data_IF_369846115258
#
_entry.id   IF_369846115258
#
_cell.length_a   1.000
_cell.length_b   1.000
_cell.length_c   1.000
_cell.angle_alpha   90.00
_cell.angle_beta   90.00
_cell.angle_gamma   90.00
#
_symmetry.space_group_name_H-M   'P 1'
#
loop_
_entity.id
_entity.type
_entity.pdbx_description
1 polymer ?
#
# COMPACT_ATOMS: atom_id res chain seq x y z
N UNK A 1 -11.12 -15.81 74.83
CA UNK A 1 -11.15 -16.44 73.56
C UNK A 1 -11.43 -16.29 72.55
N UNK A 2 -10.43 -15.69 71.35
CA UNK A 2 -10.07 -16.24 70.19
C UNK A 2 -11.46 -15.76 69.14
N UNK A 3 -10.56 -15.04 67.88
CA UNK A 3 -11.82 -14.90 67.05
C UNK A 3 -11.27 -13.92 65.72
N UNK A 4 -10.07 -13.77 65.46
CA UNK A 4 -9.44 -12.66 64.11
C UNK A 4 -10.24 -12.89 63.14
N UNK A 5 -10.62 -11.87 62.52
CA UNK A 5 -11.07 -12.00 61.12
C UNK A 5 -10.25 -11.40 60.36
N UNK A 6 -9.23 -12.11 59.38
CA UNK A 6 -8.46 -11.58 58.40
C UNK A 6 -9.04 -10.61 57.25
N UNK A 7 -9.36 -9.37 56.71
CA UNK A 7 -9.50 -9.48 55.35
C UNK A 7 -8.46 -9.32 54.60
N UNK A 8 -9.07 -10.50 53.40
CA UNK A 8 -8.22 -10.97 52.41
C UNK A 8 -8.43 -9.67 51.46
N UNK A 9 -7.13 -8.92 51.03
CA UNK A 9 -7.06 -7.99 50.10
C UNK A 9 -6.70 -8.97 48.82
N UNK A 10 -7.93 -9.18 47.62
CA UNK A 10 -7.82 -9.57 46.54
C UNK A 10 -7.40 -8.63 45.55
N UNK A 11 -6.19 -9.30 45.19
CA UNK A 11 -5.26 -8.56 44.05
C UNK A 11 -6.29 -8.69 42.90
N UNK A 12 -6.75 -7.46 41.91
CA UNK A 12 -7.30 -7.40 40.86
C UNK A 12 -6.47 -7.86 39.58
N UNK A 13 -5.96 -8.52 39.25
CA UNK A 13 -4.73 -8.28 37.94
C UNK A 13 -6.10 -7.86 36.65
N UNK A 14 -5.50 -6.93 36.33
CA UNK A 14 -5.69 -6.26 35.11
C UNK A 14 -4.78 -6.24 34.22
N UNK A 15 -5.00 -7.87 33.52
CA UNK A 15 -4.57 -8.21 31.86
C UNK A 15 -4.50 -6.82 30.98
N UNK A 16 -3.97 -6.07 30.72
CA UNK A 16 -4.12 -5.21 29.78
C UNK A 16 -3.45 -6.27 28.54
N UNK A 17 -4.47 -6.56 27.43
CA UNK A 17 -4.31 -7.04 26.18
C UNK A 17 -4.41 -6.03 25.21
N UNK A 18 -2.68 -5.46 24.98
CA UNK A 18 -2.49 -4.54 23.86
C UNK A 18 -2.63 -5.57 22.39
N UNK A 19 -3.74 -5.17 22.25
CA UNK A 19 -4.18 -5.54 20.78
C UNK A 19 -3.25 -5.05 20.06
N UNK A 20 -1.99 -5.25 19.17
CA UNK A 20 -1.32 -4.42 18.07
C UNK A 20 -2.35 -4.62 16.91
N UNK A 21 -3.16 -3.56 16.38
CA UNK A 21 -4.03 -3.45 15.25
C UNK A 21 -3.09 -3.61 14.12
N UNK A 22 -2.82 -4.72 13.53
CA UNK A 22 -3.00 -4.29 11.87
C UNK A 22 -4.40 -3.99 11.33
N UNK A 23 -3.83 -2.92 10.46
CA UNK A 23 -5.14 -1.81 9.95
C UNK A 23 -6.28 -3.15 9.41
N UNK A 24 -6.60 -3.54 9.67
CA UNK A 24 -8.18 -4.53 9.35
C UNK A 24 -8.47 -3.64 8.11
N UNK A 25 -8.95 -3.56 6.88
CA UNK A 25 -9.59 -2.71 6.26
C UNK A 25 -10.79 -3.32 6.93
N UNK A 26 -11.72 -1.94 7.38
CA UNK A 26 -13.37 -2.24 8.15
C UNK A 26 -14.09 -2.65 7.18
N UNK A 27 -14.67 -4.06 7.44
CA UNK A 27 -15.39 -4.95 7.07
C UNK A 27 -15.87 -3.88 6.12
N UNK A 28 -15.87 -3.82 4.72
CA UNK A 28 -16.61 -3.21 3.23
C UNK A 28 -15.72 -1.39 3.15
N UNK A 29 -14.50 -1.29 3.85
CA UNK A 29 -14.00 -0.50 2.88
C UNK A 29 -13.14 -0.87 1.77
N UNK A 30 -12.95 0.51 0.79
CA UNK A 30 -11.74 0.19 -0.09
C UNK A 30 -10.88 1.74 0.07
N UNK A 31 -9.76 1.58 0.79
CA UNK A 31 -8.90 2.66 0.82
C UNK A 31 -7.90 2.48 -0.40
N UNK A 32 -6.82 1.43 -0.29
CA UNK A 32 -5.97 1.43 -1.67
C UNK A 32 -6.19 -0.12 -2.41
N UNK A 33 -4.77 -0.55 -3.04
CA UNK A 33 -4.70 -1.65 -3.29
C UNK A 33 -4.84 -2.93 -2.50
N UNK A 34 -4.67 -2.68 -1.35
CA UNK A 34 -4.67 -3.84 -0.43
C UNK A 34 -3.32 -4.15 0.17
N UNK A 35 -2.76 -5.02 0.96
CA UNK A 35 -1.71 -5.79 1.08
C UNK A 35 -0.78 -6.88 0.03
N UNK A 36 0.26 -6.47 -0.29
CA UNK A 36 0.42 -7.13 -2.02
C UNK A 36 0.64 -8.62 -1.79
N UNK A 37 0.94 -9.05 -0.51
CA UNK A 37 0.82 -10.55 -0.17
C UNK A 37 -0.64 -10.78 -0.56
N UNK A 38 -1.52 -10.18 -0.43
CA UNK A 38 -2.70 -10.08 -0.91
C UNK A 38 -2.89 -10.53 -2.82
N UNK A 39 -2.25 -10.49 -3.42
CA UNK A 39 -1.75 -10.66 -4.71
C UNK A 39 -2.71 -9.18 -5.88
N UNK A 40 -2.38 -7.89 -5.61
CA UNK A 40 -3.03 -6.85 -6.19
C UNK A 40 -3.15 -7.36 -7.54
N UNK A 41 -3.90 -6.87 -8.12
CA UNK A 41 -3.97 -7.13 -9.99
C UNK A 41 -4.38 -6.17 -10.61
N UNK A 42 -3.98 -6.05 -12.48
CA UNK A 42 -4.50 -5.41 -13.36
C UNK A 42 -6.13 -5.56 -13.56
N UNK A 43 -6.42 -4.35 -13.74
CA UNK A 43 -7.97 -4.60 -14.92
C UNK A 43 -7.90 -3.34 -15.21
N UNK A 44 -9.39 -3.37 -16.48
CA UNK A 44 -9.73 -2.46 -17.38
C UNK A 44 -11.35 -2.61 -17.41
N UNK A 45 -11.80 -1.02 -17.25
CA UNK A 45 -12.82 -0.67 -16.95
C UNK A 45 -13.41 -1.27 -18.88
N UNK A 46 -14.62 -1.70 -18.21
CA UNK A 46 -15.35 -2.71 -19.72
C UNK A 46 -15.85 -1.46 -20.60
N UNK A 47 -15.90 -2.03 -21.81
CA UNK A 47 -16.71 -1.02 -23.14
C UNK A 47 -17.93 -1.06 -22.76
N UNK A 48 -18.15 -0.11 -23.37
CA UNK A 48 -20.29 0.32 -23.34
C UNK A 48 -20.42 1.41 -21.89
N UNK A 49 -19.87 1.07 -21.05
CA UNK A 49 -19.73 2.00 -19.76
C UNK A 49 -19.40 3.47 -20.15
N UNK A 50 -20.52 4.40 -19.85
CA UNK A 50 -20.19 5.78 -20.45
C UNK A 50 -19.28 6.42 -19.19
N UNK A 51 -20.06 6.27 -17.97
CA UNK A 51 -19.30 7.04 -16.72
C UNK A 51 -19.63 5.49 -15.31
N UNK A 52 -18.66 4.88 -14.78
CA UNK A 52 -19.00 4.01 -13.73
C UNK A 52 -18.20 4.70 -12.66
N UNK A 53 -19.52 5.10 -11.51
CA UNK A 53 -18.78 6.18 -10.51
C UNK A 53 -18.39 4.79 -9.49
N UNK A 54 -17.40 5.24 -8.67
CA UNK A 54 -17.13 4.64 -7.52
C UNK A 54 -18.09 4.75 -6.26
N UNK A 55 -18.22 3.73 -5.72
CA UNK A 55 -19.04 3.58 -4.49
C UNK A 55 -18.71 3.63 -2.89
N UNK A 56 -18.94 4.08 -2.59
CA UNK A 56 -18.66 4.62 -1.12
C UNK A 56 -18.62 2.79 0.15
N UNK A 57 -17.57 3.77 0.84
CA UNK A 57 -17.11 2.23 1.60
C UNK A 57 -18.61 2.76 2.95
N UNK A 58 -18.17 0.99 3.54
CA UNK A 58 -19.23 1.09 4.80
C UNK A 58 -18.93 2.36 6.24
N UNK A 59 -17.67 3.33 5.81
CA UNK A 59 -17.50 4.20 6.99
C UNK A 59 -18.10 5.36 6.20
N UNK A 60 -17.86 5.80 4.98
CA UNK A 60 -18.76 6.90 4.23
C UNK A 60 -20.46 6.66 4.59
N UNK A 61 -20.94 5.81 4.02
CA UNK A 61 -22.11 5.46 4.45
C UNK A 61 -22.81 4.60 4.64
N UNK A 62 -23.31 3.82 6.02
CA UNK A 62 -24.38 3.16 6.25
C UNK A 62 -24.88 2.48 5.51
N UNK A 63 -24.48 1.15 5.32
CA UNK A 63 -25.35 0.20 4.24
C UNK A 63 -24.82 0.32 2.48
N UNK A 64 -23.68 0.77 2.47
CA UNK A 64 -22.57 1.07 1.44
C UNK A 64 -21.66 -0.11 1.64
N UNK A 65 -20.67 -0.44 0.55
CA UNK A 65 -20.81 -0.23 -0.35
C UNK A 65 -22.28 -1.51 -0.97
N UNK A 66 -22.94 -0.71 -1.48
CA UNK A 66 -24.34 -1.65 -2.52
C UNK A 66 -24.96 -0.63 -3.64
N UNK A 67 -25.61 -1.18 -4.04
CA UNK A 67 -27.04 -0.86 -5.19
C UNK A 67 -27.64 0.21 -5.07
N UNK A 68 -27.75 0.85 -4.08
CA UNK A 68 -28.72 2.38 -3.92
C UNK A 68 -27.65 3.67 -4.49
N UNK A 69 -28.19 4.33 -5.31
CA UNK A 69 -28.12 5.53 -6.09
C UNK A 69 -27.16 6.16 -5.36
N UNK A 70 -27.60 6.27 -3.77
CA UNK A 70 -27.03 7.08 -2.65
C UNK A 70 -25.64 6.31 -2.14
N UNK A 71 -24.99 5.12 -2.67
CA UNK A 71 -23.76 5.01 -2.63
C UNK A 71 -23.20 5.40 -3.80
N UNK A 72 -23.22 5.76 -4.91
CA UNK A 72 -22.57 6.11 -5.69
C UNK A 72 -22.12 7.64 -5.41
N UNK A 73 -20.50 7.66 -5.69
CA UNK A 73 -19.92 8.63 -5.99
C UNK A 73 -20.05 9.27 -6.67
N UNK A 74 -19.41 10.93 -6.82
CA UNK A 74 -19.26 11.98 -8.02
C UNK A 74 -17.95 11.56 -8.69
N UNK A 75 -17.17 10.95 -8.21
CA UNK A 75 -16.24 10.52 -9.12
C UNK A 75 -15.86 9.48 -10.03
N UNK A 76 -15.71 8.80 -10.92
CA UNK A 76 -16.21 7.82 -11.80
C UNK A 76 -15.50 7.22 -12.63
N UNK A 77 -14.65 6.29 -12.88
CA UNK A 77 -14.02 5.80 -14.32
C UNK A 77 -14.57 5.45 -15.50
N UNK A 78 -14.03 5.68 -16.59
CA UNK A 78 -14.54 5.61 -18.43
C UNK A 78 -14.08 3.98 -18.39
N UNK A 79 -14.84 3.54 -19.72
CA UNK A 79 -14.33 2.75 -20.66
C UNK A 79 -12.90 2.79 -20.89
N UNK A 80 -11.66 1.88 -20.61
CA UNK A 80 -10.39 1.82 -21.14
C UNK A 80 -9.51 2.36 -19.67
N UNK A 81 -10.04 2.66 -18.63
CA UNK A 81 -9.45 3.13 -17.92
C UNK A 81 -9.11 2.42 -16.68
N UNK A 82 -7.91 1.91 -16.40
CA UNK A 82 -6.55 1.25 -16.33
C UNK A 82 -6.70 1.42 -14.51
N UNK A 83 -6.62 0.48 -13.83
CA UNK A 83 -7.03 0.16 -12.40
C UNK A 83 -6.59 -0.98 -11.77
N UNK A 84 -6.10 -0.57 -10.43
CA UNK A 84 -4.91 -1.41 -9.56
C UNK A 84 -6.37 -2.17 -8.94
N UNK A 85 -6.46 -3.60 -8.58
CA UNK A 85 -7.33 -4.48 -8.34
C UNK A 85 -7.24 -4.98 -7.26
N UNK A 86 -7.53 -4.33 -5.95
CA UNK A 86 -7.14 -5.12 -4.69
C UNK A 86 -8.03 -6.23 -4.09
N UNK A 87 -8.59 -6.21 -2.82
CA UNK A 87 -9.93 -6.81 -2.29
C UNK A 87 -11.36 -6.62 -2.87
N UNK A 88 -11.83 -8.20 -2.86
CA UNK A 88 -13.08 -8.07 -3.09
C UNK A 88 -13.85 -8.80 -2.64
N UNK A 89 -15.86 -8.68 -2.99
CA UNK A 89 -16.30 -8.81 -2.03
C UNK A 89 -17.81 -9.04 -2.88
N UNK A 90 -18.94 -9.54 -2.57
CA UNK A 90 -20.16 -9.74 -3.59
C UNK A 90 -20.51 -8.59 -4.56
N UNK A 91 -20.23 -8.74 -5.55
CA UNK A 91 -20.62 -7.53 -6.66
C UNK A 91 -19.46 -6.45 -6.53
N UNK A 92 -18.43 -6.56 -5.81
CA UNK A 92 -17.57 -4.99 -5.97
C UNK A 92 -15.95 -5.72 -5.82
N UNK A 93 -15.48 -5.46 -6.25
CA UNK A 93 -14.02 -4.82 -6.60
C UNK A 93 -12.90 -3.64 -5.89
N UNK A 94 -12.61 -3.79 -5.26
CA UNK A 94 -11.58 -2.41 -4.99
C UNK A 94 -10.57 -2.08 -6.21
N UNK A 95 -11.11 -1.08 -6.19
CA UNK A 95 -10.14 -0.36 -7.69
C UNK A 95 -9.42 0.94 -7.23
N UNK A 96 -7.87 0.90 -7.30
CA UNK A 96 -7.51 1.61 -7.48
C UNK A 96 -7.15 2.81 -8.60
N UNK A 97 -7.29 4.06 -8.71
CA UNK A 97 -7.41 4.74 -10.36
C UNK A 97 -6.22 5.63 -10.21
N UNK A 98 -5.31 5.66 -10.82
CA UNK A 98 -4.76 6.71 -11.34
C UNK A 98 -4.62 7.40 -12.74
N UNK A 99 -4.57 8.89 -12.09
CA UNK A 99 -4.94 10.54 -13.71
C UNK A 99 -3.53 10.18 -14.08
N UNK A 100 -3.67 10.93 -15.26
CA UNK A 100 -3.06 11.26 -15.88
C UNK A 100 -1.73 12.31 -15.05
N UNK A 101 -2.15 12.97 -14.08
CA UNK A 101 -1.07 13.86 -13.11
C UNK A 101 -0.78 13.14 -12.09
N UNK A 102 -0.75 12.11 -12.01
CA UNK A 102 -0.47 11.10 -10.56
C UNK A 102 -1.46 11.35 -9.15
N UNK A 103 -2.80 11.71 -9.66
CA UNK A 103 -3.72 11.97 -8.45
C UNK A 103 -4.39 10.39 -8.35
N UNK A 104 -4.38 10.12 -7.34
CA UNK A 104 -5.14 8.46 -6.85
C UNK A 104 -6.45 8.42 -5.88
N UNK A 105 -7.17 7.67 -6.58
CA UNK A 105 -8.17 7.16 -6.34
C UNK A 105 -8.99 5.83 -6.42
N UNK A 106 -9.08 5.60 -4.75
CA UNK A 106 -9.36 4.12 -4.47
C UNK A 106 -11.31 4.33 -3.91
N UNK A 107 -11.83 3.07 -4.89
CA UNK A 107 -13.16 2.88 -3.99
C UNK A 107 -13.29 1.84 -4.65
N UNK A 108 -14.64 1.03 -4.35
CA UNK A 108 -15.24 0.22 -4.53
C UNK A 108 -16.11 0.68 -6.57
N UNK A 109 -15.74 -0.51 -6.67
CA UNK A 109 -16.30 -0.76 -8.44
C UNK A 109 -17.08 -2.11 -9.03
N UNK A 110 -18.30 -2.23 -9.46
CA UNK A 110 -18.92 -2.74 -9.51
C UNK A 110 -18.21 -4.13 -10.30
N UNK A 111 -17.53 -5.63 -9.49
CA UNK A 111 -17.12 -6.32 -10.45
C UNK A 111 -17.22 -6.44 -12.16
N UNK A 112 -18.74 -6.47 -12.15
CA UNK A 112 -19.13 -6.41 -13.54
C UNK A 112 -18.64 -5.53 -14.71
N UNK A 113 -18.22 -4.00 -13.93
CA UNK A 113 -17.98 -3.02 -15.17
C UNK A 113 -16.14 -3.18 -15.46
N UNK A 114 -15.43 -4.64 -14.53
CA UNK A 114 -14.07 -4.39 -14.38
C UNK A 114 -13.53 -5.91 -15.61
N UNK A 115 -12.89 -5.64 -15.86
CA UNK A 115 -12.44 -6.88 -16.81
C UNK A 115 -10.48 -6.94 -16.55
N UNK A 116 -10.24 -8.60 -15.40
CA UNK A 116 -9.07 -8.37 -14.95
C UNK A 116 -8.38 -8.84 -16.02
N UNK A 117 -7.29 -8.07 -15.89
CA UNK A 117 -6.18 -8.38 -16.57
C UNK A 117 -5.36 -9.67 -16.33
N UNK A 118 -4.75 -10.21 -17.09
CA UNK A 118 -3.55 -11.62 -16.56
C UNK A 118 -2.77 -11.10 -16.09
N UNK A 119 -2.24 -11.95 -15.27
CA UNK A 119 -0.96 -11.61 -14.06
C UNK A 119 0.05 -11.60 -14.96
N UNK A 120 0.88 -10.46 -14.66
CA UNK A 120 2.12 -9.69 -15.53
C UNK A 120 3.28 -10.55 -15.04
N UNK A 121 4.43 -11.08 -15.92
CA UNK A 121 5.39 -11.88 -16.14
C UNK A 121 6.47 -11.04 -16.22
N UNK A 122 7.01 -9.53 -15.56
CA UNK A 122 8.44 -8.64 -16.07
C UNK A 122 9.17 -9.27 -15.82
N UNK A 123 9.95 -9.22 -16.93
CA UNK A 123 11.44 -9.57 -16.31
C UNK A 123 12.67 -8.35 -15.99
N UNK A 124 13.64 -8.76 -15.27
CA UNK A 124 14.71 -7.90 -14.50
C UNK A 124 14.58 -6.54 -15.60
N UNK A 125 14.66 -5.94 -16.80
CA UNK A 125 14.56 -5.06 -17.27
C UNK A 125 13.46 -4.49 -17.08
N UNK A 126 12.20 -5.21 -16.70
CA UNK A 126 11.17 -4.22 -16.88
C UNK A 126 11.18 -3.65 -15.43
N UNK A 127 11.91 -3.72 -14.59
CA UNK A 127 11.68 -2.96 -13.32
C UNK A 127 12.73 -1.44 -13.51
N UNK A 128 13.74 -1.37 -14.22
CA UNK A 128 14.75 -0.96 -14.11
C UNK A 128 13.75 0.60 -14.44
N UNK A 129 14.14 1.90 -14.02
CA UNK A 129 14.39 3.57 -14.10
C UNK A 129 14.16 4.06 -12.77
N UNK A 130 13.42 5.39 -12.70
CA UNK A 130 12.94 6.06 -12.05
C UNK A 130 11.66 6.36 -11.59
N UNK A 131 11.07 5.44 -10.41
CA UNK A 131 9.69 5.48 -10.07
C UNK A 131 9.36 6.48 -8.99
N UNK A 132 8.29 7.46 -9.27
CA UNK A 132 8.19 8.67 -8.03
C UNK A 132 6.40 8.30 -7.89
N UNK A 133 6.14 9.17 -6.91
CA UNK A 133 5.34 9.28 -6.32
C UNK A 133 5.00 10.49 -5.34
N UNK A 134 3.80 11.25 -4.88
CA UNK A 134 4.44 12.53 -4.34
C UNK A 134 5.25 13.27 -3.74
N UNK A 135 5.33 12.51 -2.90
CA UNK A 135 6.69 13.04 -1.55
C UNK A 135 7.86 12.01 -1.84
N UNK A 136 8.24 10.37 -2.61
CA UNK A 136 8.68 9.54 -2.62
C UNK A 136 9.21 9.45 -3.94
N UNK A 137 10.57 8.81 -3.79
CA UNK A 137 11.26 7.94 -5.53
C UNK A 137 11.69 6.76 -4.45
N UNK A 138 11.89 6.31 -5.97
CA UNK A 138 12.51 4.81 -6.15
C UNK A 138 13.34 4.49 -7.27
N UNK A 139 14.53 4.15 -7.52
CA UNK A 139 15.67 4.34 -8.27
C UNK A 139 16.15 2.61 -7.65
N UNK A 140 15.46 2.40 -9.65
CA UNK A 140 15.53 0.51 -9.54
C UNK A 140 16.49 0.35 -10.73
N UNK A 141 17.80 -0.12 -10.52
CA UNK A 141 19.15 -0.20 -11.38
C UNK A 141 19.37 -1.97 -11.72
N UNK A 142 19.98 -2.44 -12.39
CA UNK A 142 20.79 -3.58 -12.42
C UNK A 142 21.80 -3.76 -10.85
N UNK A 143 21.57 -4.74 -10.31
CA UNK A 143 22.73 -4.71 -9.33
C UNK A 143 24.12 -5.02 -10.05
N UNK A 144 25.23 -5.35 -8.95
CA UNK A 144 26.44 -5.73 -9.25
C UNK A 144 26.06 -7.52 -10.12
N UNK A 145 25.44 -8.23 -8.64
CA UNK A 145 25.50 -9.92 -9.17
C UNK A 145 24.46 -9.70 -10.49
N UNK A 146 24.79 -10.67 -11.21
CA UNK A 146 23.36 -11.14 -12.91
C UNK A 146 22.11 -11.26 -12.06
N UNK A 147 21.30 -10.76 -12.65
CA UNK A 147 19.60 -11.40 -12.19
C UNK A 147 19.33 -10.11 -10.55
N UNK A 148 19.90 -9.94 -10.23
CA UNK A 148 20.15 -8.76 -8.86
C UNK A 148 19.44 -7.45 -9.64
N UNK A 149 18.41 -6.55 -8.55
CA UNK A 149 18.43 -5.18 -8.82
C UNK A 149 18.67 -4.35 -7.59
N UNK A 150 19.25 -3.15 -7.81
CA UNK A 150 19.73 -2.84 -7.00
C UNK A 150 19.02 -1.03 -6.65
N UNK A 151 17.55 -1.39 -5.48
CA UNK A 151 17.00 -0.60 -5.72
C UNK A 151 17.62 0.84 -4.20
N UNK A 152 17.32 1.59 -4.61
CA UNK A 152 17.62 2.82 -4.08
C UNK A 152 16.41 3.89 -3.09
N UNK A 153 15.29 4.77 -2.51
CA UNK A 153 14.71 5.24 -2.78
C UNK A 153 15.09 6.43 -1.09
N UNK A 154 14.23 7.07 -1.70
CA UNK A 154 14.07 8.19 -0.78
C UNK A 154 12.70 9.22 -0.39
N UNK A 155 12.20 9.46 0.67
CA UNK A 155 10.55 9.40 0.99
C UNK A 155 10.95 10.63 2.03
N UNK A 156 9.68 11.59 1.71
CA UNK A 156 9.56 12.52 3.33
C UNK A 156 8.13 12.55 3.39
N UNK A 157 7.94 13.28 4.41
CA UNK A 157 6.57 13.72 5.35
C UNK A 157 6.65 14.81 5.54
N UNK A 158 6.24 15.63 4.73
CA UNK A 158 6.12 17.46 5.04
C UNK A 158 6.60 18.08 4.23
N UNK A 159 7.59 17.35 3.14
CA UNK A 159 8.35 18.24 2.32
C UNK A 159 7.02 18.98 1.24
N UNK A 160 6.18 18.66 1.01
CA UNK A 160 5.04 19.57 -0.13
C UNK A 160 4.30 20.65 1.00
N UNK A 161 4.20 20.85 2.32
CA UNK A 161 4.15 22.00 2.99
C UNK A 161 4.59 22.44 3.49
N UNK A 162 4.63 24.45 2.69
CA UNK A 162 5.75 25.38 3.29
C UNK A 162 6.00 25.95 4.56
N UNK A 163 4.66 25.54 5.30
CA UNK A 163 5.14 25.41 7.01
C UNK A 163 5.56 24.85 7.67
N UNK A 164 5.51 23.54 7.46
CA UNK A 164 6.36 22.55 8.07
C UNK A 164 7.92 22.66 7.50
N UNK A 165 7.76 23.14 6.31
CA UNK A 165 9.41 23.13 5.94
C UNK A 165 9.82 24.28 6.62
N UNK A 166 9.08 25.65 6.76
CA UNK A 166 9.84 26.64 7.25
C UNK A 166 10.05 26.54 8.79
N UNK A 167 9.09 25.19 9.50
CA UNK A 167 9.93 24.90 11.19
C UNK A 167 10.46 23.67 11.13
N UNK A 168 11.15 23.66 10.16
CA UNK A 168 11.96 22.27 9.78
C UNK A 168 11.29 21.47 10.35
N UNK A 169 10.42 20.67 10.04
CA UNK A 169 9.09 19.88 10.19
C UNK A 169 9.08 18.99 9.57
N UNK A 170 10.24 18.10 8.98
CA UNK A 170 9.81 17.69 7.31
C UNK A 170 10.94 16.37 7.85
N UNK A 171 10.16 15.62 8.05
CA UNK A 171 10.59 13.75 8.14
C UNK A 171 10.95 13.24 7.09
N UNK A 172 12.21 12.31 7.04
CA UNK A 172 12.57 12.13 6.07
C UNK A 172 12.71 10.36 6.42
N UNK A 173 13.69 9.60 5.43
CA UNK A 173 13.45 8.22 4.90
C UNK A 173 14.10 7.48 3.75
N UNK A 174 14.87 6.79 4.10
CA UNK A 174 15.51 6.00 2.61
C UNK A 174 15.54 4.39 2.80
N UNK A 175 15.33 4.14 1.57
CA UNK A 175 15.51 2.41 1.32
C UNK A 175 16.78 2.23 0.25
N UNK A 176 17.47 1.39 1.24
CA UNK A 176 18.24 0.50 0.09
C UNK A 176 18.61 -0.52 0.27
N UNK A 177 18.74 -1.52 -0.67
CA UNK A 177 18.94 -2.77 -1.14
C UNK A 177 19.14 -3.80 -2.37
N UNK A 178 19.89 -4.64 -2.10
CA UNK A 178 20.34 -5.59 -3.40
C UNK A 178 20.00 -6.95 -3.73
N UNK A 179 18.24 -7.41 -4.60
CA UNK A 179 18.07 -8.55 -4.28
C UNK A 179 17.81 -8.82 -5.94
N UNK A 180 17.29 -10.37 -5.86
CA UNK A 180 17.12 -10.78 -7.26
C UNK A 180 15.21 -10.32 -7.12
N UNK A 181 14.59 -10.06 -8.22
CA UNK A 181 13.05 -10.49 -7.84
C UNK A 181 12.63 -11.62 -8.28
N UNK A 182 11.39 -12.08 -7.90
CA UNK A 182 10.61 -13.37 -8.29
C UNK A 182 9.33 -13.02 -8.82
N UNK A 183 9.20 -12.91 -9.71
CA UNK A 183 8.15 -12.44 -11.02
C UNK A 183 8.02 -11.10 -10.55
N UNK A 184 6.42 -10.59 -10.85
CA UNK A 184 5.90 -9.42 -10.55
C UNK A 184 6.72 -9.02 -9.13
N UNK A 185 7.24 -9.73 -8.17
CA UNK A 185 7.58 -9.06 -6.40
C UNK A 185 8.89 -9.23 -6.35
N UNK A 186 9.48 -7.62 -5.56
CA UNK A 186 10.72 -7.63 -5.37
C UNK A 186 10.47 -7.59 -3.72
N UNK A 187 11.16 -8.15 -2.92
CA UNK A 187 11.36 -7.82 -1.27
C UNK A 187 12.38 -8.24 -0.37
N UNK A 188 12.73 -7.18 0.72
CA UNK A 188 14.15 -7.46 1.09
C UNK A 188 13.56 -6.72 2.73
N UNK A 189 14.34 -6.76 3.42
CA UNK A 189 14.83 -6.45 4.71
C UNK A 189 16.03 -5.59 4.98
N UNK A 190 16.88 -3.87 4.96
CA UNK A 190 17.84 -3.28 5.30
C UNK A 190 18.23 -3.93 6.36
N UNK A 191 19.48 -4.04 6.58
CA UNK A 191 20.13 -4.78 7.52
C UNK A 191 21.71 -4.33 7.70
N UNK A 192 22.01 -4.03 8.72
CA UNK A 192 23.21 -3.16 9.07
C UNK A 192 24.52 -3.83 8.50
N UNK A 193 24.37 -4.94 7.81
CA UNK A 193 25.56 -5.60 6.94
C UNK A 193 25.45 -5.69 5.37
N UNK A 194 23.80 -5.12 4.85
CA UNK A 194 23.49 -5.46 3.24
C UNK A 194 21.98 -5.87 3.84
N UNK A 195 21.78 -6.35 2.58
CA UNK A 195 20.59 -6.95 1.99
C UNK A 195 20.01 -8.45 2.43
N UNK A 196 19.08 -8.25 3.49
CA UNK A 196 18.35 -9.72 3.62
C UNK A 196 17.09 -9.56 3.42
N UNK A 197 16.91 -11.11 3.49
CA UNK A 197 15.52 -11.52 2.95
C UNK A 197 14.61 -10.92 4.12
N UNK A 198 13.03 -10.92 3.17
CA UNK A 198 12.23 -9.93 3.90
C UNK A 198 11.64 -10.36 5.14
N UNK A 199 11.80 -11.97 5.51
CA UNK A 199 11.13 -12.43 6.50
C UNK A 199 12.06 -12.07 7.86
N UNK A 200 14.05 -11.69 7.50
CA UNK A 200 14.87 -11.74 8.61
C UNK A 200 14.98 -10.51 9.00
N UNK A 201 15.88 -10.18 9.30
CA UNK A 201 16.09 -8.79 10.36
C UNK A 201 15.16 -8.84 11.83
N UNK A 202 15.61 -7.41 12.30
CA UNK A 202 15.47 -6.94 14.08
C UNK A 202 13.83 -6.87 13.53
N UNK A 203 12.90 -6.16 14.78
CA UNK A 203 11.65 -5.79 13.94
C UNK A 203 11.73 -4.93 13.53
N UNK A 204 12.62 -4.25 14.01
CA UNK A 204 12.68 -2.32 14.03
C UNK A 204 13.49 -2.33 12.63
N UNK A 205 14.08 -3.27 11.93
CA UNK A 205 14.29 -3.02 10.60
C UNK A 205 13.32 -2.62 9.42
N UNK A 206 13.42 -1.63 8.73
CA UNK A 206 13.19 -1.21 7.35
C UNK A 206 13.26 -2.37 6.33
N UNK A 207 11.82 -3.11 6.29
CA UNK A 207 10.86 -3.81 5.19
C UNK A 207 10.14 -3.66 4.16
N UNK A 208 10.44 -3.67 2.71
CA UNK A 208 10.01 -2.99 1.79
C UNK A 208 9.46 -4.62 0.84
N UNK A 209 8.07 -4.31 0.46
CA UNK A 209 7.84 -4.82 -0.96
C UNK A 209 7.52 -4.27 -1.67
N UNK A 210 8.01 -4.85 -2.97
CA UNK A 210 7.33 -4.26 -4.03
C UNK A 210 6.74 -5.30 -4.91
N UNK A 211 5.93 -4.81 -6.18
CA UNK A 211 4.39 -5.44 -6.83
C UNK A 211 4.84 -4.55 -7.95
N UNK A 212 5.27 -5.26 -9.09
CA UNK A 212 5.58 -4.41 -10.75
C UNK A 212 4.12 -5.07 -11.08
N UNK A 213 3.38 -4.25 -11.17
CA UNK A 213 1.99 -3.98 -12.37
C UNK A 213 2.17 -2.98 -13.65
N UNK A 214 2.91 -3.40 -14.67
CA UNK A 214 3.01 -2.07 -15.65
C UNK A 214 1.47 -1.00 -15.72
N UNK A 215 1.99 -0.41 -16.11
CA UNK A 215 3.34 0.98 -16.31
C UNK A 215 3.06 1.15 -14.20
N UNK A 216 2.86 0.26 -13.12
CA UNK A 216 2.60 0.96 -11.89
C UNK A 216 3.91 0.15 -11.14
N UNK A 217 4.44 1.09 -10.23
CA UNK A 217 4.73 0.21 -8.94
C UNK A 217 4.37 -0.16 -7.81
N UNK A 218 3.92 -0.81 -7.56
CA UNK A 218 3.23 -0.90 -6.06
C UNK A 218 4.25 -1.24 -5.08
N UNK A 219 4.34 -0.42 -3.58
CA UNK A 219 5.11 -0.41 -2.71
C UNK A 219 4.40 -1.08 -1.32
N UNK A 220 5.13 -1.19 -0.49
CA UNK A 220 4.17 -1.52 0.41
C UNK A 220 5.50 -1.23 1.83
N UNK A 221 6.26 -0.98 2.53
CA UNK A 221 7.09 -0.84 3.93
C UNK A 221 6.05 -1.05 5.45
N UNK A 222 6.90 -1.20 6.19
CA UNK A 222 6.50 -1.89 7.35
C UNK A 222 6.52 -0.45 8.79
N UNK A 223 6.60 0.63 8.07
CA UNK A 223 6.68 1.74 8.41
C UNK A 223 7.90 2.36 9.35
N UNK A 224 8.94 1.30 9.04
CA UNK A 224 10.29 1.35 9.87
C UNK A 224 11.26 2.00 8.65
N UNK A 225 10.94 2.60 7.49
CA UNK A 225 11.61 3.01 6.35
C UNK A 225 12.37 4.44 7.01
N UNK A 226 12.18 5.07 8.22
CA UNK A 226 12.19 6.32 8.27
C UNK A 226 11.68 7.08 9.87
N UNK A 227 11.83 8.30 9.59
CA UNK A 227 11.42 9.09 10.77
C UNK A 227 9.65 8.66 10.89
N UNK A 228 8.91 9.50 12.06
CA UNK A 228 7.77 9.48 12.18
C UNK A 228 6.74 9.80 10.86
N UNK A 229 5.21 8.69 10.47
CA UNK A 229 4.85 9.33 9.15
C UNK A 229 5.56 8.88 7.75
N UNK A 230 7.25 8.91 7.91
CA UNK A 230 7.46 8.55 6.71
C UNK A 230 7.04 7.10 6.10
N UNK A 231 6.97 6.44 4.95
CA UNK A 231 6.13 5.56 4.14
C UNK A 231 6.18 5.54 3.05
N UNK A 232 6.98 4.44 2.24
CA UNK A 232 7.11 4.26 0.87
C UNK A 232 5.95 3.78 0.70
N UNK A 233 5.00 3.16 1.29
CA UNK A 233 3.78 2.77 0.94
C UNK A 233 3.25 3.58 0.23
N UNK A 234 2.85 3.34 -1.29
CA UNK A 234 2.11 3.91 -2.07
C UNK A 234 2.37 3.23 -3.79
N UNK A 235 1.21 4.04 -4.77
CA UNK A 235 1.70 3.28 -5.96
C UNK A 235 2.18 5.01 -6.94
N UNK A 236 3.51 3.81 -7.31
CA UNK A 236 4.32 4.86 -8.29
C UNK A 236 4.00 4.86 -9.62
N UNK A 237 4.69 5.68 -10.40
CA UNK A 237 4.58 5.97 -11.62
C UNK A 237 6.20 6.21 -12.08
N UNK A 238 6.55 4.62 -13.26
CA UNK A 238 7.64 4.97 -14.00
C UNK A 238 8.20 6.66 -14.61
N UNK A 239 9.21 7.65 -13.99
CA UNK A 239 8.88 9.02 -14.62
C UNK A 239 10.15 8.83 -15.19
N UNK A 240 11.14 7.99 -15.36
CA UNK A 240 12.59 8.14 -16.16
C UNK A 240 12.44 6.20 -16.62
N UNK A 241 12.96 5.85 -17.59
CA UNK A 241 13.64 4.36 -17.67
C UNK A 241 15.21 4.45 -17.28
#
# INVERSE_FOLDING_TARGET
MRGGTRRGAGLFVLAWLAGQGAALAAEGDCFDYGALDAGPGLGTVKAGEARVPFVRGASDRKGCPGADPACREKAFVVAGDAVILGAAMPGYVCSTYVGRTGAVRAGWLPASAVERAPEPAPGPTDWAGTWSAPEQTLAIRPGKAAGTLSVKGDATYGALHPDRVRRGAVNLGTVEGTTAPSGASLAFTMGNKGTLPFTAGEPGDCRIRLRLLPPFLLAEDNMNCGGMNVSFTTVYRRTKP
#
